data_IF_572676199553
#
_entry.id   IF_572676199553
#
_cell.length_a   1.000
_cell.length_b   1.000
_cell.length_c   1.000
_cell.angle_alpha   90.00
_cell.angle_beta   90.00
_cell.angle_gamma   90.00
#
_symmetry.space_group_name_H-M   'P 1'
#
loop_
_entity.id
_entity.type
_entity.pdbx_description
1 polymer ?
#
# COMPACT_ATOMS: atom_id res chain seq x y z
N UNK A 1 19.58 -9.53 21.90
CA UNK A 1 19.04 -9.16 20.52
C UNK A 1 19.22 -8.62 19.79
N UNK A 2 19.70 -9.45 18.18
CA UNK A 2 19.53 -8.63 16.88
C UNK A 2 18.63 -8.10 16.51
N UNK A 3 18.05 -6.51 16.61
CA UNK A 3 17.07 -6.22 15.44
C UNK A 3 16.62 -6.77 14.06
N UNK A 4 15.62 -6.99 13.83
CA UNK A 4 15.20 -7.46 12.79
C UNK A 4 13.88 -6.84 11.85
N UNK A 5 13.82 -6.50 10.64
CA UNK A 5 12.48 -6.09 9.68
C UNK A 5 12.19 -6.69 8.88
N UNK A 6 10.75 -6.53 8.86
CA UNK A 6 9.92 -7.10 7.78
C UNK A 6 9.65 -5.99 6.55
N UNK A 7 10.06 -6.51 5.36
CA UNK A 7 9.50 -5.80 4.34
C UNK A 7 7.97 -5.96 3.60
N UNK A 8 7.00 -5.70 3.52
CA UNK A 8 5.83 -5.86 3.46
C UNK A 8 5.14 -5.47 2.15
N UNK A 9 4.91 -5.88 1.08
CA UNK A 9 3.87 -5.06 -0.03
C UNK A 9 2.07 -5.74 0.54
N UNK A 10 1.68 -4.77 0.10
CA UNK A 10 0.44 -4.57 -0.16
C UNK A 10 -1.04 -4.17 -1.23
N UNK A 11 -1.81 -4.03 -1.63
CA UNK A 11 -2.41 -3.43 -2.56
C UNK A 11 -4.13 -3.54 -1.91
N UNK A 12 -4.47 -2.56 -2.15
CA UNK A 12 -6.10 -1.86 -1.39
C UNK A 12 -6.86 -1.26 -3.03
N UNK A 13 -7.73 -1.68 -3.13
CA UNK A 13 -9.44 -1.14 -3.81
C UNK A 13 -10.90 -0.75 -3.05
N UNK A 14 -11.39 -0.01 -3.59
CA UNK A 14 -12.64 0.04 -2.77
C UNK A 14 -13.58 -1.29 -2.70
N UNK A 15 -13.42 -2.15 -3.54
CA UNK A 15 -13.62 -4.09 -3.76
C UNK A 15 -13.29 -4.78 -2.99
N UNK A 16 -12.23 -4.09 -2.28
CA UNK A 16 -11.04 -5.71 -1.94
C UNK A 16 -9.44 -5.49 -1.53
N UNK A 17 -9.16 -6.26 -1.50
CA UNK A 17 -7.35 -5.51 -0.47
C UNK A 17 -6.72 -6.86 -1.02
N UNK A 18 -5.18 -6.98 -1.29
CA UNK A 18 -4.66 -8.12 -1.27
C UNK A 18 -4.56 -9.21 -0.52
N UNK A 19 -3.90 -9.99 -0.19
CA UNK A 19 -2.56 -10.96 0.75
C UNK A 19 -1.68 -9.68 0.88
N UNK A 20 -0.96 -10.04 2.14
CA UNK A 20 0.24 -9.56 3.12
C UNK A 20 1.23 -10.35 1.54
N UNK A 21 2.29 -9.64 1.23
CA UNK A 21 3.83 -10.32 0.81
C UNK A 21 5.05 -9.65 1.68
N UNK A 22 5.36 -10.99 1.78
CA UNK A 22 6.32 -10.31 1.97
C UNK A 22 8.11 -10.73 1.31
N UNK A 23 8.56 -9.82 1.64
CA UNK A 23 9.82 -9.60 0.91
C UNK A 23 10.98 -9.79 1.15
N UNK A 24 12.43 -10.33 1.01
CA UNK A 24 13.21 -10.69 1.26
C UNK A 24 14.13 -10.05 1.04
N UNK A 25 15.14 -8.93 2.05
CA UNK A 25 16.07 -8.47 1.89
C UNK A 25 15.97 -7.12 1.16
N UNK A 26 16.82 -6.69 0.34
CA UNK A 26 16.94 -5.58 -0.49
C UNK A 26 16.01 -5.83 -1.83
N UNK A 27 14.77 -5.02 -2.36
CA UNK A 27 14.42 -5.19 -3.37
C UNK A 27 15.08 -4.41 -4.56
N UNK A 28 14.79 -5.14 -5.25
CA UNK A 28 14.97 -4.79 -7.03
C UNK A 28 13.94 -4.27 -8.02
N UNK A 29 13.68 -3.57 -9.10
CA UNK A 29 12.83 -3.28 -9.87
C UNK A 29 11.88 -4.61 -10.63
N UNK A 30 13.05 -5.52 -10.22
CA UNK A 30 12.24 -6.79 -11.29
C UNK A 30 11.68 -7.95 -9.82
N UNK A 31 11.70 -7.40 -8.66
CA UNK A 31 11.05 -8.26 -7.57
C UNK A 31 9.81 -7.97 -7.56
N UNK A 32 9.82 -6.21 -7.55
CA UNK A 32 8.59 -5.61 -7.93
C UNK A 32 7.65 -5.80 -8.66
N UNK A 33 8.31 -5.86 -10.11
CA UNK A 33 7.45 -6.40 -11.27
C UNK A 33 7.01 -7.66 -11.10
N UNK A 34 7.66 -8.70 -10.52
CA UNK A 34 6.85 -9.76 -10.10
C UNK A 34 5.89 -9.97 -9.38
N UNK A 35 5.81 -9.28 -8.37
CA UNK A 35 4.88 -8.94 -7.42
C UNK A 35 3.53 -8.57 -8.21
N UNK A 36 3.68 -7.38 -8.87
CA UNK A 36 3.04 -6.92 -9.52
C UNK A 36 2.35 -7.53 -11.01
N UNK A 37 2.79 -8.97 -10.97
CA UNK A 37 2.18 -10.05 -12.02
C UNK A 37 1.74 -11.17 -11.18
N UNK A 38 1.86 -10.84 -10.04
CA UNK A 38 1.53 -12.43 -9.51
C UNK A 38 -0.14 -11.92 -8.22
N UNK A 39 0.19 -10.68 -7.78
CA UNK A 39 -0.76 -9.67 -6.65
C UNK A 39 -1.58 -8.88 -7.21
N UNK A 40 -1.40 -8.30 -8.14
CA UNK A 40 -2.17 -7.09 -8.79
C UNK A 40 -2.70 -7.25 -10.08
N UNK A 41 -1.92 -7.60 -10.94
CA UNK A 41 -2.74 -7.79 -12.62
C UNK A 41 -3.18 -8.83 -12.63
N UNK A 42 -3.95 -9.87 -12.07
CA UNK A 42 -4.86 -10.75 -12.15
C UNK A 42 -6.17 -10.06 -11.42
N UNK A 43 -5.78 -9.61 -10.32
CA UNK A 43 -6.94 -8.98 -9.29
C UNK A 43 -7.50 -8.06 -9.48
N UNK A 44 -6.64 -6.60 -10.07
CA UNK A 44 -7.01 -5.37 -10.26
C UNK A 44 -8.27 -4.89 -10.58
N UNK A 45 -9.55 -5.57 -11.18
CA UNK A 45 -10.63 -5.23 -11.45
C UNK A 45 -11.92 -5.92 -10.50
N UNK A 46 -11.06 -6.69 -9.72
CA UNK A 46 -11.49 -7.24 -8.62
C UNK A 46 -11.23 -5.94 -7.07
N UNK A 47 -10.62 -5.40 -7.41
CA UNK A 47 -9.83 -4.77 -6.09
C UNK A 47 -10.90 -3.35 -6.38
N UNK A 48 -10.45 -3.01 -7.97
CA UNK A 48 -11.14 -1.58 -8.14
C UNK A 48 -12.00 -1.28 -9.33
N UNK A 49 -12.67 -2.66 -9.77
CA UNK A 49 -14.20 -1.98 -10.55
C UNK A 49 -13.32 -2.22 -11.91
N UNK A 50 -14.55 -1.66 -13.38
CA UNK A 50 -13.97 -1.64 -14.83
C UNK A 50 -13.14 -0.62 -14.93
N UNK A 51 -12.90 0.46 -14.11
CA UNK A 51 -12.19 1.21 -14.62
C UNK A 51 -11.46 1.89 -13.35
N UNK A 52 -10.22 1.19 -12.92
CA UNK A 52 -9.55 1.39 -11.77
C UNK A 52 -8.47 2.05 -12.73
N UNK A 53 -7.47 2.67 -11.81
CA UNK A 53 -6.45 3.35 -11.70
C UNK A 53 -5.53 2.73 -11.25
N UNK A 54 -4.48 2.51 -11.03
CA UNK A 54 -3.22 2.34 -10.13
C UNK A 54 -2.46 3.32 -9.50
N UNK A 55 -2.61 2.97 -7.87
CA UNK A 55 -2.31 4.82 -7.21
C UNK A 55 -0.42 3.75 -6.68
N UNK A 56 0.60 4.66 -7.40
CA UNK A 56 1.96 4.18 -6.05
C UNK A 56 2.71 5.14 -5.80
N UNK A 57 3.68 5.38 -4.81
CA UNK A 57 4.20 7.01 -4.79
C UNK A 57 5.63 6.89 -5.58
N UNK A 58 6.38 7.95 -5.42
CA UNK A 58 7.28 8.41 -6.73
C UNK A 58 8.75 7.78 -5.96
N UNK A 59 9.00 6.12 -5.57
CA UNK A 59 9.88 6.16 -4.94
C UNK A 59 10.95 5.14 -6.21
N UNK A 60 12.06 5.46 -6.13
CA UNK A 60 13.03 5.34 -7.03
C UNK A 60 12.98 3.80 -7.89
N UNK A 61 12.22 3.11 -6.76
CA UNK A 61 11.97 1.57 -7.29
C UNK A 61 10.65 1.42 -8.19
N UNK A 62 9.77 2.12 -7.66
CA UNK A 62 8.34 2.05 -8.65
C UNK A 62 8.39 2.80 -9.89
N UNK A 63 9.41 4.01 -9.93
CA UNK A 63 9.52 5.07 -11.57
C UNK A 63 10.94 4.51 -12.09
N UNK A 64 11.35 3.24 -12.00
CA UNK A 64 12.24 2.62 -12.78
C UNK A 64 11.97 2.55 -13.80
N UNK A 65 12.72 2.76 -15.06
CA UNK A 65 12.37 2.36 -16.08
C UNK A 65 11.66 1.16 -16.79
N UNK A 66 12.26 0.22 -15.92
CA UNK A 66 11.22 -1.42 -15.97
C UNK A 66 10.47 -1.70 -15.39
N UNK A 67 9.89 -0.70 -14.43
CA UNK A 67 8.41 -0.58 -13.96
C UNK A 67 7.42 0.21 -14.80
N UNK A 68 7.98 1.09 -15.31
CA UNK A 68 7.09 1.89 -16.46
C UNK A 68 6.56 1.48 -17.51
N UNK A 69 7.77 0.77 -17.89
CA UNK A 69 7.68 0.04 -19.12
C UNK A 69 6.74 -1.65 -19.26
N UNK A 70 6.56 -2.02 -17.75
CA UNK A 70 6.16 -3.11 -17.67
C UNK A 70 3.92 -2.54 -17.38
N UNK A 71 4.16 -1.30 -16.72
CA UNK A 71 2.90 -0.77 -17.00
C UNK A 71 2.18 -0.81 -18.07
N UNK A 72 2.73 0.27 -19.10
CA UNK A 72 2.58 0.14 -20.61
C UNK A 72 2.31 -0.94 -21.27
N UNK A 73 2.98 -2.10 -21.29
CA UNK A 73 3.05 -3.08 -22.01
C UNK A 73 1.68 -3.79 -21.25
N UNK A 74 1.37 -3.75 -20.16
CA UNK A 74 0.03 -4.51 -19.95
C UNK A 74 -0.92 -3.78 -19.87
N UNK A 75 -1.44 -2.36 -20.28
CA UNK A 75 -2.03 -1.51 -20.42
C UNK A 75 -2.82 -1.07 -19.20
N UNK A 76 -1.55 -0.91 -17.95
CA UNK A 76 -2.16 -0.50 -16.48
C UNK A 76 -2.00 0.96 -16.50
N UNK A 77 -3.35 1.70 -16.50
CA UNK A 77 -3.31 3.20 -16.22
C UNK A 77 -2.74 3.51 -14.68
N UNK A 78 -1.33 4.14 -14.45
CA UNK A 78 -0.90 4.78 -13.34
C UNK A 78 -1.53 6.12 -13.24
N UNK A 79 -2.15 6.40 -11.91
CA UNK A 79 -1.99 7.75 -11.75
C UNK A 79 -1.65 8.38 -11.43
N UNK A 80 -1.03 10.02 -11.85
CA UNK A 80 -0.10 10.43 -11.89
C UNK A 80 0.01 11.37 -10.23
N UNK A 81 1.05 10.84 -9.64
CA UNK A 81 1.30 11.44 -7.98
C UNK A 81 1.69 12.09 -7.71
N UNK A 82 1.65 13.14 -6.70
CA UNK A 82 2.37 14.74 -6.40
C UNK A 82 3.71 13.69 -5.57
N UNK A 83 4.64 14.79 -5.48
CA UNK A 83 5.80 14.51 -4.71
C UNK A 83 5.75 14.42 -3.21
N UNK A 84 6.29 13.57 -2.84
CA UNK A 84 6.03 14.04 -1.21
C UNK A 84 4.27 13.84 -0.48
N UNK A 85 3.37 13.89 -0.98
CA UNK A 85 2.18 13.54 -0.87
C UNK A 85 1.33 12.27 -0.04
N UNK A 86 2.51 12.16 1.24
CA UNK A 86 1.69 10.63 2.04
C UNK A 86 0.24 10.91 2.57
N UNK A 87 0.21 12.51 2.86
CA UNK A 87 -1.79 12.56 3.07
C UNK A 87 -2.50 12.39 2.49
N UNK A 88 -2.33 11.96 0.99
CA UNK A 88 -3.14 11.17 0.00
C UNK A 88 -3.07 9.81 -0.56
N UNK A 89 -2.02 9.36 0.24
CA UNK A 89 -1.78 7.73 -0.30
C UNK A 89 -2.43 6.55 1.35
N UNK A 90 -3.65 6.45 0.93
CA UNK A 90 -4.59 5.74 1.93
C UNK A 90 -3.56 4.47 2.43
N UNK A 91 -3.02 3.87 1.92
CA UNK A 91 -2.17 2.80 1.88
C UNK A 91 -1.00 3.30 3.13
N UNK A 92 -0.25 4.70 3.69
CA UNK A 92 0.58 4.94 5.12
C UNK A 92 -0.94 4.50 5.79
N UNK A 93 -2.14 5.31 6.27
CA UNK A 93 -2.49 4.76 7.21
C UNK A 93 -3.39 3.57 7.47
N UNK A 94 -3.53 2.72 6.28
CA UNK A 94 -3.47 1.50 6.40
C UNK A 94 -2.43 0.56 6.85
N UNK A 95 -1.43 1.00 7.21
CA UNK A 95 0.11 0.74 7.92
C UNK A 95 0.35 1.19 9.55
N UNK A 96 -0.40 2.31 9.62
CA UNK A 96 -0.34 2.66 10.80
C UNK A 96 -1.53 1.71 11.71
N UNK A 97 -2.66 1.94 11.09
CA UNK A 97 -3.19 1.00 11.58
C UNK A 97 -3.16 -0.71 11.77
N UNK A 98 -2.59 -1.16 10.97
CA UNK A 98 -2.13 -2.54 11.08
C UNK A 98 -0.51 -2.33 12.17
N UNK A 99 -0.07 -1.08 12.40
CA UNK A 99 1.14 -1.03 13.63
C UNK A 99 0.31 -1.18 14.47
N UNK A 100 -0.52 -0.34 15.04
CA UNK A 100 -1.15 -0.14 16.42
C UNK A 100 -2.14 -1.53 16.49
N UNK A 101 -2.21 -2.33 15.45
CA UNK A 101 -2.91 -3.10 16.17
C UNK A 101 -2.12 -4.61 16.51
N UNK A 102 -1.28 -4.69 15.46
CA UNK A 102 -0.21 -5.90 15.88
C UNK A 102 0.95 -5.58 17.62
N UNK A 103 0.91 -4.38 17.50
CA UNK A 103 1.56 -3.48 18.88
C UNK A 103 0.21 -3.59 20.04
N UNK A 104 -0.73 -3.52 20.06
CA UNK A 104 -1.53 -2.83 21.35
C UNK A 104 -1.00 -4.18 21.92
N UNK A 105 -1.97 -3.47 23.33
CA UNK A 105 -1.22 -3.79 24.44
C UNK A 105 0.05 -3.83 25.36
N UNK A 106 1.04 -3.51 24.14
CA UNK A 106 2.28 -3.12 25.00
C UNK A 106 3.07 -4.53 24.23
N UNK A 107 3.03 -5.30 23.53
CA UNK A 107 2.74 -6.80 22.87
C UNK A 107 4.60 -6.60 21.86
N UNK A 108 5.56 -7.34 22.64
CA UNK A 108 6.60 -7.56 22.11
C UNK A 108 6.79 -9.26 21.20
N UNK A 109 7.41 -8.94 20.52
CA UNK A 109 8.14 -10.43 19.67
C UNK A 109 9.27 -10.54 19.72
N UNK A 110 9.19 -12.02 19.92
CA UNK A 110 10.92 -12.47 20.01
C UNK A 110 11.54 -12.95 18.72
N UNK A 111 10.54 -12.77 17.87
CA UNK A 111 11.08 -12.97 16.51
C UNK A 111 10.72 -12.45 15.17
N UNK A 112 11.16 -12.45 13.91
CA UNK A 112 10.79 -12.22 12.65
C UNK A 112 9.22 -12.78 12.33
N UNK A 113 9.06 -14.34 12.91
CA UNK A 113 8.09 -15.47 12.27
C UNK A 113 7.03 -14.68 13.27
N UNK A 114 7.26 -14.35 14.43
CA UNK A 114 6.14 -14.28 15.56
C UNK A 114 5.26 -12.65 14.79
N UNK A 115 6.34 -11.97 14.87
CA UNK A 115 5.70 -10.38 13.96
C UNK A 115 5.10 -10.70 12.47
N UNK A 116 5.41 -11.54 11.61
CA UNK A 116 4.79 -11.89 10.88
C UNK A 116 3.44 -12.98 10.59
N UNK A 117 3.13 -13.38 11.61
CA UNK A 117 1.95 -14.35 12.18
C UNK A 117 1.06 -13.23 12.58
N UNK A 118 1.77 -12.57 13.65
CA UNK A 118 0.69 -11.13 13.80
C UNK A 118 0.26 -10.66 12.77
N UNK A 119 1.46 -10.01 12.04
CA UNK A 119 1.10 -9.07 10.86
C UNK A 119 -0.11 -9.78 10.19
N UNK A 120 -0.43 -10.93 9.73
CA UNK A 120 -1.03 -11.83 8.93
C UNK A 120 -2.49 -11.74 9.90
N UNK A 121 -2.38 -12.25 10.58
CA UNK A 121 -3.84 -12.27 11.57
C UNK A 121 -4.24 -10.91 11.90
N UNK A 122 -3.33 -9.77 11.84
CA UNK A 122 -4.08 -8.41 12.03
C UNK A 122 -4.72 -8.04 10.67
N UNK A 123 -3.83 -8.23 9.23
CA UNK A 123 -4.52 -8.22 7.84
C UNK A 123 -5.55 -9.08 7.67
N UNK A 124 -5.59 -10.16 7.84
CA UNK A 124 -6.84 -10.91 7.76
C UNK A 124 -8.26 -10.19 8.84
N UNK A 125 -8.04 -9.58 9.63
CA UNK A 125 -9.10 -9.22 10.20
C UNK A 125 -9.58 -8.09 9.57
N UNK A 126 -8.99 -7.33 8.93
CA UNK A 126 -8.88 -6.10 8.81
C UNK A 126 -10.51 -6.03 7.34
N UNK A 127 -11.30 -5.27 7.92
CA UNK A 127 -12.49 -5.17 7.83
C UNK A 127 -12.28 -4.16 6.07
N UNK A 128 -13.24 -4.46 5.37
CA UNK A 128 -12.85 -3.73 3.87
C UNK A 128 -13.74 -2.63 4.28
N UNK A 129 -14.58 -2.32 5.37
CA UNK A 129 -15.27 -1.22 5.51
C UNK A 129 -14.55 0.20 5.89
N UNK A 130 -12.90 -0.70 6.48
CA UNK A 130 -12.26 0.52 7.02
C UNK A 130 -11.10 0.82 5.76
N UNK A 131 -11.11 0.07 5.09
CA UNK A 131 -10.76 0.57 3.82
C UNK A 131 -11.46 1.59 3.00
N UNK A 132 -12.88 1.10 2.91
CA UNK A 132 -13.45 2.14 2.10
C UNK A 132 -13.50 3.47 3.38
N UNK A 133 -13.79 3.82 4.16
CA UNK A 133 -13.97 4.69 5.15
C UNK A 133 -12.65 5.68 4.46
N UNK A 134 -11.32 5.06 4.52
CA UNK A 134 -10.63 5.70 3.86
C UNK A 134 -10.88 6.78 2.69
N UNK A 135 -10.90 5.57 1.41
CA UNK A 135 -11.26 6.30 0.27
C UNK A 135 -12.31 6.88 0.12
N UNK A 136 -13.61 6.86 1.29
CA UNK A 136 -14.40 8.49 1.15
C UNK A 136 -13.82 9.40 1.73
N UNK A 137 -12.84 9.33 2.58
CA UNK A 137 -12.07 10.93 2.94
C UNK A 137 -11.22 11.46 2.12
N UNK A 138 -10.58 10.76 0.73
CA UNK A 138 -10.11 11.20 -0.44
C UNK A 138 -10.63 13.07 -1.04
N UNK A 139 -11.62 12.27 -1.32
CA UNK A 139 -12.39 13.78 -1.95
C UNK A 139 -12.16 15.17 -1.05
N UNK A 140 -12.22 14.87 0.39
CA UNK A 140 -12.04 15.76 1.25
C UNK A 140 -10.74 16.61 1.53
N UNK A 141 -9.81 15.36 1.88
CA UNK A 141 -8.10 15.53 1.50
C UNK A 141 -8.03 16.09 0.53
N UNK A 142 -8.34 16.13 -0.45
CA UNK A 142 -7.70 16.56 -1.75
C UNK A 142 -8.32 18.16 -1.35
N UNK A 143 -9.36 18.50 -1.37
CA UNK A 143 -10.48 19.87 -0.89
C UNK A 143 -9.03 20.36 0.09
N UNK A 144 -8.53 20.01 1.12
CA UNK A 144 -7.85 20.52 2.12
C UNK A 144 -6.77 20.48 1.48
N UNK A 145 -6.08 20.05 1.00
CA UNK A 145 -4.50 19.92 -0.42
C UNK A 145 -4.90 21.26 -0.94
N UNK A 146 -5.62 21.33 -1.75
CA UNK A 146 -6.14 22.49 -2.53
C UNK A 146 -6.19 23.62 -1.39
N UNK A 147 -6.78 23.94 -0.43
CA UNK A 147 -7.04 24.74 0.52
C UNK A 147 -5.59 25.58 0.89
N UNK A 148 -4.94 24.34 0.95
CA UNK A 148 -3.27 24.62 1.85
C UNK A 148 -2.53 24.85 0.43
N UNK A 149 -2.40 24.87 -0.41
CA UNK A 149 -2.30 25.43 -1.93
C UNK A 149 -1.11 24.14 -1.88
N UNK A 150 -0.92 23.03 -1.90
CA UNK A 150 -0.58 21.76 -2.18
C UNK A 150 0.63 21.67 -0.74
N UNK A 151 0.35 22.47 0.13
CA UNK A 151 0.74 22.00 1.62
C UNK A 151 0.50 20.87 2.30
N UNK A 152 1.26 19.82 2.86
CA UNK A 152 0.77 18.92 3.88
C UNK A 152 -0.77 18.78 4.93
N UNK A 153 -1.49 18.53 5.22
CA UNK A 153 -2.36 18.33 5.94
C UNK A 153 -2.74 17.21 6.94
N UNK A 154 -3.30 17.44 8.10
CA UNK A 154 -3.31 16.60 9.12
C UNK A 154 -4.08 15.37 8.86
N UNK A 155 -3.43 14.39 8.00
CA UNK A 155 -4.00 12.85 7.77
C UNK A 155 -3.26 11.91 7.89
#
# INVERSE_FOLDING_TARGET
>A
MEGGSLMVWLAVGYGGRTSLVFLNGRQKHRDYIQVLNSEFLPYGSDLGGEEWKFQQDGASLHTATGVKNWFLTNNVDVLPWPAKSPDLNIVENIWAMLVRRVYADVRQFDSLTQLREALNDSWDNFCQTEVQSLYNSLPNRIFEVIKANGKNIPY
#
